data_IF_718334714805
#
_entry.id   IF_718334714805
#
_cell.length_a   1.000
_cell.length_b   1.000
_cell.length_c   1.000
_cell.angle_alpha   90.00
_cell.angle_beta   90.00
_cell.angle_gamma   90.00
#
_symmetry.space_group_name_H-M   'P 1'
#
loop_
_entity.id
_entity.type
_entity.pdbx_description
1 polymer ?
#
# COMPACT_ATOMS: atom_id res chain seq x y z
N UNK A 1 -30.04 -21.55 54.69
CA UNK A 1 -30.02 -20.29 53.97
C UNK A 1 -29.96 -20.37 51.87
N UNK A 2 -30.37 -20.25 51.69
CA UNK A 2 -31.60 -20.18 50.18
C UNK A 2 -30.96 -18.85 49.33
N UNK A 3 -29.66 -18.97 48.80
CA UNK A 3 -29.37 -17.53 48.33
C UNK A 3 -30.25 -17.11 47.33
N UNK A 4 -30.32 -16.12 47.39
CA UNK A 4 -31.76 -15.42 46.06
C UNK A 4 -31.54 -16.06 44.59
N UNK A 5 -32.39 -16.15 44.11
CA UNK A 5 -31.56 -16.40 42.74
C UNK A 5 -31.55 -15.59 41.98
N UNK A 6 -31.91 -14.05 42.07
CA UNK A 6 -31.57 -12.83 41.36
C UNK A 6 -29.78 -12.67 41.71
N UNK A 7 -29.27 -12.69 42.94
CA UNK A 7 -28.16 -12.61 43.11
C UNK A 7 -27.31 -13.62 42.47
N UNK A 8 -27.67 -14.37 41.30
CA UNK A 8 -26.66 -15.40 40.78
C UNK A 8 -26.85 -15.19 39.33
N UNK A 9 -27.95 -13.84 38.84
CA UNK A 9 -28.22 -13.63 37.65
C UNK A 9 -27.06 -12.30 37.13
N UNK A 10 -27.08 -11.75 38.31
CA UNK A 10 -26.43 -10.50 38.51
C UNK A 10 -24.86 -10.62 37.83
N UNK A 11 -23.48 -11.20 38.10
CA UNK A 11 -22.91 -11.27 37.66
C UNK A 11 -22.67 -12.21 36.28
N UNK A 12 -24.03 -12.92 35.85
CA UNK A 12 -23.97 -13.45 34.01
C UNK A 12 -24.28 -12.19 33.52
N UNK A 13 -25.19 -11.08 33.84
CA UNK A 13 -25.79 -10.26 33.07
C UNK A 13 -24.37 -8.99 33.07
N UNK A 14 -23.33 -8.98 34.26
CA UNK A 14 -22.38 -8.11 34.27
C UNK A 14 -21.29 -8.51 33.27
N UNK A 15 -20.78 -9.62 33.01
CA UNK A 15 -20.02 -10.40 32.25
C UNK A 15 -20.73 -10.74 30.57
N UNK A 16 -21.85 -10.68 30.42
CA UNK A 16 -22.43 -10.23 29.11
C UNK A 16 -22.67 -9.07 28.36
N UNK A 17 -22.60 -7.70 29.73
CA UNK A 17 -22.09 -6.72 29.32
C UNK A 17 -20.99 -6.00 29.06
N UNK A 18 -20.04 -7.01 29.70
CA UNK A 18 -19.06 -6.56 29.51
C UNK A 18 -18.23 -7.22 27.97
N UNK A 19 -18.68 -8.28 28.07
CA UNK A 19 -18.30 -8.65 26.53
C UNK A 19 -19.04 -7.97 25.47
N UNK A 20 -20.62 -7.51 25.67
CA UNK A 20 -20.65 -6.25 24.74
C UNK A 20 -20.44 -5.12 24.38
N UNK A 21 -19.62 -4.65 25.32
CA UNK A 21 -18.99 -3.47 25.41
C UNK A 21 -17.14 -3.32 25.09
N UNK A 22 -17.42 -4.75 24.99
CA UNK A 22 -16.05 -4.50 23.93
C UNK A 22 -15.83 -4.76 22.68
N UNK A 23 -17.02 -5.00 21.74
CA UNK A 23 -17.21 -5.45 20.85
C UNK A 23 -17.45 -3.49 20.05
N UNK A 24 -17.52 -2.68 20.29
CA UNK A 24 -17.21 -1.65 19.65
C UNK A 24 -16.99 -1.74 18.45
N UNK A 25 -17.79 -1.77 17.13
CA UNK A 25 -17.68 -1.65 15.87
C UNK A 25 -16.39 -0.52 15.54
N UNK A 26 -15.40 -1.37 14.71
CA UNK A 26 -14.33 -0.50 14.09
C UNK A 26 -15.29 0.84 13.55
N UNK A 27 -14.98 1.65 13.57
CA UNK A 27 -15.75 3.08 13.29
C UNK A 27 -14.97 3.27 11.84
N UNK A 28 -15.51 2.81 10.80
CA UNK A 28 -14.87 2.68 9.68
C UNK A 28 -15.73 3.91 8.80
N UNK A 29 -15.21 5.01 8.69
CA UNK A 29 -15.08 6.47 8.12
C UNK A 29 -14.73 5.95 6.66
N UNK A 30 -16.56 6.00 5.94
CA UNK A 30 -16.39 5.89 4.49
C UNK A 30 -14.84 6.13 3.56
N UNK A 31 -14.77 5.41 2.93
CA UNK A 31 -13.57 5.45 1.91
C UNK A 31 -13.34 7.27 1.33
N UNK A 32 -12.41 7.88 1.80
CA UNK A 32 -12.40 8.87 1.18
C UNK A 32 -11.30 8.87 0.06
N UNK A 33 -11.02 7.98 -0.38
CA UNK A 33 -10.73 7.97 -2.00
C UNK A 33 -12.08 7.72 -2.80
N UNK A 34 -12.43 8.53 -3.57
CA UNK A 34 -13.27 8.16 -5.04
C UNK A 34 -12.50 7.28 -5.82
N UNK A 35 -13.12 6.53 -6.73
CA UNK A 35 -12.54 5.85 -7.82
C UNK A 35 -12.01 7.29 -8.90
N UNK A 36 -11.27 6.70 -10.07
CA UNK A 36 -10.91 7.54 -10.55
C UNK A 36 -11.58 8.05 -11.44
N UNK A 37 -11.54 9.33 -11.69
CA UNK A 37 -12.32 10.20 -13.12
C UNK A 37 -11.67 10.39 -14.49
N UNK A 38 -12.29 9.06 -14.99
CA UNK A 38 -11.77 8.82 -16.00
C UNK A 38 -12.10 9.70 -17.34
N UNK A 39 -13.29 10.64 -16.89
CA UNK A 39 -14.38 11.15 -18.23
C UNK A 39 -13.77 12.39 -18.83
N UNK A 40 -12.90 12.63 -17.91
CA UNK A 40 -12.29 14.61 -18.20
C UNK A 40 -10.94 14.26 -18.61
N UNK A 41 -10.21 15.50 -19.13
CA UNK A 41 -8.78 15.13 -19.41
C UNK A 41 -7.91 14.67 -18.20
N UNK A 42 -6.50 14.19 -18.58
CA UNK A 42 -5.77 13.38 -17.21
C UNK A 42 -5.62 14.58 -16.32
N UNK A 43 -5.49 14.20 -14.80
CA UNK A 43 -4.52 15.10 -14.10
C UNK A 43 -3.08 15.03 -14.10
N UNK A 44 -2.40 15.68 -13.95
CA UNK A 44 -0.91 15.96 -14.08
C UNK A 44 -0.06 14.44 -13.40
N UNK A 45 -0.77 14.24 -12.10
CA UNK A 45 -0.47 12.95 -11.22
C UNK A 45 -1.40 12.06 -10.98
N UNK A 46 -1.17 10.82 -10.56
CA UNK A 46 -2.04 10.43 -10.18
C UNK A 46 -1.38 9.21 -9.04
N UNK A 47 -1.99 9.18 -7.97
CA UNK A 47 -1.42 8.65 -6.85
C UNK A 47 -2.25 7.20 -6.34
N UNK A 48 -2.11 6.07 -6.49
CA UNK A 48 -2.57 4.91 -6.56
C UNK A 48 -2.18 4.22 -5.09
N UNK A 49 -3.09 4.02 -3.81
CA UNK A 49 -2.25 3.59 -2.86
C UNK A 49 -3.28 1.65 -2.54
N UNK A 50 -2.67 1.46 -1.96
CA UNK A 50 -2.66 0.04 -1.53
C UNK A 50 -2.10 0.10 -0.14
N UNK A 51 -3.96 -0.27 0.99
CA UNK A 51 -3.31 -0.26 2.27
C UNK A 51 -3.62 -2.03 2.99
N UNK A 52 -2.08 -2.23 3.28
CA UNK A 52 -1.75 -3.54 4.00
C UNK A 52 -2.93 -4.50 4.78
N UNK A 53 -2.23 -5.35 5.25
CA UNK A 53 -3.07 -6.52 6.18
C UNK A 53 -3.54 -5.63 7.36
N UNK A 54 -4.82 -6.19 8.08
CA UNK A 54 -4.97 -5.32 9.09
C UNK A 54 -4.85 -6.25 10.68
N UNK A 55 -4.48 -6.02 11.65
CA UNK A 55 -4.31 -6.64 12.63
C UNK A 55 -5.32 -6.65 13.26
N UNK A 56 -5.00 -7.73 14.43
CA UNK A 56 -6.17 -7.99 15.33
C UNK A 56 -6.69 -6.81 16.50
N UNK A 57 -8.22 -6.92 16.40
CA UNK A 57 -8.88 -8.31 15.99
C UNK A 57 -9.73 -8.81 14.67
N UNK A 58 -9.37 -8.15 14.15
CA UNK A 58 -9.47 -7.95 12.42
C UNK A 58 -8.75 -9.51 11.73
N UNK A 59 -9.57 -9.59 10.72
CA UNK A 59 -9.17 -11.34 10.34
C UNK A 59 -9.30 -11.19 8.93
N UNK A 60 -7.80 -10.47 8.60
CA UNK A 60 -7.19 -10.80 7.46
C UNK A 60 -7.35 -12.44 6.44
N UNK A 61 -7.35 -11.80 5.09
CA UNK A 61 -7.74 -10.64 4.24
C UNK A 61 -9.35 -9.99 4.67
N UNK A 62 -10.15 -10.74 4.91
CA UNK A 62 -11.52 -10.49 4.94
C UNK A 62 -12.31 -9.40 5.50
N UNK A 63 -11.12 -8.77 6.45
CA UNK A 63 -12.03 -7.72 7.26
C UNK A 63 -10.95 -6.67 6.57
N UNK A 64 -9.85 -6.81 5.80
CA UNK A 64 -8.78 -5.50 5.69
C UNK A 64 -9.51 -4.61 5.16
N UNK A 65 -9.02 -2.99 4.81
CA UNK A 65 -9.63 -2.04 4.48
C UNK A 65 -8.53 -0.94 4.06
N UNK A 66 -9.04 0.08 3.02
CA UNK A 66 -8.02 1.31 3.24
C UNK A 66 -8.18 2.08 4.05
N UNK A 67 -6.96 1.95 4.87
CA UNK A 67 -6.50 2.64 5.97
C UNK A 67 -5.85 3.99 5.61
N UNK A 68 -5.43 3.64 4.69
CA UNK A 68 -4.16 4.95 3.93
C UNK A 68 -4.85 6.04 3.57
N UNK A 69 -5.95 5.67 2.78
CA UNK A 69 -7.35 6.76 2.63
C UNK A 69 -8.00 7.63 3.86
N UNK A 70 -8.55 6.37 4.80
CA UNK A 70 -9.31 6.76 5.61
C UNK A 70 -8.26 7.54 6.85
N UNK A 71 -6.90 6.93 6.73
CA UNK A 71 -6.03 8.22 8.12
C UNK A 71 -5.50 9.23 7.02
N UNK A 72 -6.14 9.60 6.22
CA UNK A 72 -5.37 10.39 5.41
C UNK A 72 -3.81 10.56 4.78
N UNK A 73 -3.02 9.73 5.31
CA UNK A 73 -2.11 9.32 4.66
C UNK A 73 -1.78 9.42 3.48
N UNK A 74 -2.95 9.27 2.13
CA UNK A 74 -3.15 9.31 1.15
C UNK A 74 -2.90 10.50 0.53
N UNK A 75 -3.63 11.39 1.10
CA UNK A 75 -3.97 13.13 1.07
C UNK A 75 -2.75 13.71 1.02
N UNK A 76 -2.09 13.60 2.40
CA UNK A 76 -0.95 13.57 3.10
C UNK A 76 0.64 13.85 1.53
N UNK A 77 0.52 12.76 1.20
CA UNK A 77 0.96 12.50 -0.12
C UNK A 77 0.96 13.18 -1.34
N UNK A 78 -0.62 13.10 -1.61
CA UNK A 78 -1.28 14.19 -2.80
C UNK A 78 -1.00 15.65 -2.74
N UNK A 79 -1.60 15.78 -1.24
CA UNK A 79 -0.99 17.57 -0.88
C UNK A 79 0.63 17.97 -0.77
N UNK A 80 1.05 17.03 -0.98
CA UNK A 80 2.95 17.47 -0.90
C UNK A 80 2.81 17.58 -2.46
N UNK A 81 2.59 16.53 -3.24
CA UNK A 81 2.86 17.08 -4.80
C UNK A 81 1.93 18.07 -5.25
N UNK A 82 0.85 18.39 -4.83
CA UNK A 82 -0.08 19.52 -4.95
C UNK A 82 0.63 21.03 -4.75
N UNK A 83 1.10 20.74 -3.63
CA UNK A 83 2.18 21.67 -2.66
C UNK A 83 3.16 22.54 -4.11
N UNK A 84 3.28 21.65 -5.30
CA UNK A 84 4.17 21.95 -6.02
C UNK A 84 3.76 22.33 -7.37
N UNK A 85 2.40 22.48 -7.44
CA UNK A 85 1.38 22.84 -8.22
C UNK A 85 0.76 22.56 -9.50
N UNK A 86 0.88 20.27 -9.15
CA UNK A 86 0.09 19.77 -9.93
C UNK A 86 -0.95 19.22 -9.58
N UNK A 87 -1.68 18.93 -10.38
CA UNK A 87 -3.71 18.37 -10.67
C UNK A 87 -3.53 16.95 -10.22
N UNK A 88 -3.64 17.10 -8.90
CA UNK A 88 -3.58 15.14 -8.57
C UNK A 88 -5.22 14.99 -8.21
N UNK A 89 -4.83 13.56 -8.88
CA UNK A 89 -5.80 12.51 -8.63
C UNK A 89 -5.67 11.21 -7.52
N UNK A 90 -6.25 10.34 -6.60
CA UNK A 90 -6.02 9.83 -5.34
C UNK A 90 -7.24 8.53 -5.39
N UNK A 91 -6.25 7.50 -5.64
CA UNK A 91 -7.53 6.14 -5.58
C UNK A 91 -6.52 5.13 -4.65
N UNK A 92 -7.48 4.67 -3.37
CA UNK A 92 -7.17 3.59 -2.21
C UNK A 92 -7.86 2.57 -2.62
N UNK A 93 -7.00 1.78 -2.06
CA UNK A 93 -7.46 0.42 -2.15
C UNK A 93 -6.82 -0.37 -1.11
N UNK A 94 -7.57 -2.02 -1.13
CA UNK A 94 -7.44 -2.69 0.42
C UNK A 94 -6.78 -3.91 -0.18
N UNK A 95 -6.16 -4.16 0.91
CA UNK A 95 -4.97 -6.11 0.46
C UNK A 95 -6.11 -6.79 0.59
N UNK A 96 -6.19 -6.84 -0.71
CA UNK A 96 -7.15 -8.31 -1.39
C UNK A 96 -7.02 -8.38 -2.30
N UNK A 97 -7.19 -10.15 -2.89
CA UNK A 97 -7.21 -10.08 -4.16
C UNK A 97 -8.27 -9.87 -5.08
N UNK A 98 -9.20 -9.68 -4.60
CA UNK A 98 -10.72 -9.96 -5.20
C UNK A 98 -10.98 -7.86 -5.71
N UNK A 99 -11.78 -7.81 -6.56
CA UNK A 99 -12.13 -6.15 -6.95
C UNK A 99 -12.95 -5.94 -5.96
N UNK A 100 -13.90 -6.32 -5.29
CA UNK A 100 -15.10 -5.67 -4.35
C UNK A 100 -14.97 -6.72 -3.49
N UNK A 101 -15.07 -6.46 -2.26
CA UNK A 101 -15.38 -7.46 -1.02
C UNK A 101 -16.57 -6.42 0.46
N UNK A 102 -17.29 -7.04 1.34
CA UNK A 102 -17.66 -6.89 2.62
C UNK A 102 -16.91 -6.88 3.52
N UNK A 103 -15.84 -5.99 4.14
CA UNK A 103 -15.40 -6.59 5.64
C UNK A 103 -16.74 -6.38 6.50
N UNK A 104 -16.17 -7.43 7.19
CA UNK A 104 -17.42 -7.47 8.11
C UNK A 104 -17.56 -6.85 9.47
N UNK A 105 -16.05 -5.62 9.63
CA UNK A 105 -16.15 -4.62 10.77
C UNK A 105 -16.15 -3.02 10.22
N UNK A 106 -16.30 -3.25 8.94
CA UNK A 106 -16.27 -2.06 8.24
C UNK A 106 -17.55 -1.53 7.37
N UNK A 107 -18.07 -0.50 7.69
CA UNK A 107 -19.19 -0.53 7.12
C UNK A 107 -19.87 -0.30 5.48
N UNK A 108 -18.57 0.14 5.06
CA UNK A 108 -18.59 0.67 3.36
C UNK A 108 -18.01 -1.05 2.27
N UNK A 109 -18.54 -0.68 1.57
CA UNK A 109 -17.59 -1.99 0.51
C UNK A 109 -16.17 -1.74 0.48
N UNK A 110 -15.40 -2.68 0.03
CA UNK A 110 -13.80 -2.17 -0.57
C UNK A 110 -13.41 -2.92 -1.09
N UNK A 111 -12.70 -2.24 -1.98
CA UNK A 111 -11.97 -2.54 -3.15
C UNK A 111 -10.50 -3.11 -3.36
N UNK A 112 -10.38 -3.68 -3.97
CA UNK A 112 -8.60 -4.79 -3.48
C UNK A 112 -8.15 -4.61 -4.99
N UNK A 113 -7.44 -5.34 -5.15
CA UNK A 113 -6.45 -5.59 -6.16
C UNK A 113 -6.93 -5.59 -7.63
N UNK A 114 -8.06 -6.59 -7.59
CA UNK A 114 -8.62 -6.57 -9.44
C UNK A 114 -9.32 -5.56 -9.65
N UNK A 115 -9.77 -4.37 -8.37
CA UNK A 115 -10.29 -3.11 -8.77
C UNK A 115 -8.99 -2.50 -9.48
N UNK A 116 -7.57 -2.17 -8.53
CA UNK A 116 -6.80 -1.08 -8.99
C UNK A 116 -6.11 -1.74 -10.16
N UNK A 117 -5.91 -3.19 -10.62
CA UNK A 117 -5.88 -3.85 -12.38
C UNK A 117 -6.66 -3.08 -13.34
N UNK A 118 -8.13 -3.15 -12.92
CA UNK A 118 -9.17 -2.48 -13.85
C UNK A 118 -9.13 -0.81 -14.04
N UNK A 119 -8.93 -0.32 -12.91
CA UNK A 119 -9.04 1.05 -13.07
C UNK A 119 -7.57 1.28 -13.76
N UNK A 120 -6.25 0.69 -13.57
CA UNK A 120 -5.25 0.48 -14.16
C UNK A 120 -5.44 0.46 -15.78
N UNK A 121 -5.91 -0.27 -16.34
CA UNK A 121 -6.36 -0.78 -17.63
C UNK A 121 -7.01 0.00 -18.03
N UNK A 122 -8.29 0.71 -17.57
CA UNK A 122 -9.07 1.65 -18.00
C UNK A 122 -8.51 3.08 -18.53
N UNK A 123 -7.46 3.63 -16.91
CA UNK A 123 -6.37 4.67 -17.48
C UNK A 123 -5.10 4.28 -18.67
N UNK A 124 -4.60 3.04 -18.76
CA UNK A 124 -3.96 2.91 -19.73
C UNK A 124 -4.56 3.29 -20.96
N UNK A 125 -5.94 2.65 -21.83
CA UNK A 125 -6.63 2.68 -22.44
C UNK A 125 -7.17 4.27 -23.01
N UNK A 126 -7.03 5.11 -21.11
CA UNK A 126 -7.86 6.83 -21.65
C UNK A 126 -6.57 7.73 -21.61
N UNK A 127 -5.63 7.60 -21.15
CA UNK A 127 -4.76 8.58 -20.89
C UNK A 127 -3.19 7.74 -21.77
N UNK A 128 -3.05 6.59 -21.39
CA UNK A 128 -1.32 6.11 -22.16
C UNK A 128 -1.65 6.31 -23.30
N UNK A 129 -2.23 5.30 -24.17
CA UNK A 129 -2.69 5.35 -25.52
C UNK A 129 -3.64 5.87 -26.24
N UNK A 130 -4.11 7.08 -25.80
CA UNK A 130 -5.06 7.70 -26.63
C UNK A 130 -3.94 8.78 -27.67
N UNK A 131 -4.46 9.32 -28.50
CA UNK A 131 -3.45 10.36 -29.61
C UNK A 131 -3.87 11.73 -29.07
N UNK A 132 -2.25 12.42 -28.69
CA UNK A 132 -2.15 13.44 -28.30
C UNK A 132 -2.84 14.17 -26.94
N UNK A 133 -3.08 12.80 -25.88
CA UNK A 133 -3.03 12.87 -24.36
C UNK A 133 -1.51 12.93 -23.81
N UNK A 134 -1.30 13.91 -23.05
CA UNK A 134 0.10 13.73 -22.56
C UNK A 134 -0.77 12.78 -20.93
N UNK A 135 0.16 11.68 -20.98
CA UNK A 135 -0.05 10.78 -19.77
C UNK A 135 0.50 11.32 -18.28
N UNK A 136 -0.89 11.12 -17.65
CA UNK A 136 -0.49 11.95 -16.21
C UNK A 136 1.40 10.97 -15.49
N UNK A 137 1.92 11.33 -14.70
CA UNK A 137 3.17 10.41 -13.89
C UNK A 137 2.34 9.83 -12.87
N UNK A 138 2.67 8.67 -12.72
CA UNK A 138 2.13 7.43 -11.90
C UNK A 138 2.90 7.83 -10.82
N UNK A 139 2.52 7.67 -9.23
CA UNK A 139 3.25 7.49 -7.61
C UNK A 139 2.02 6.53 -7.31
N UNK A 140 2.76 5.44 -6.91
CA UNK A 140 2.54 4.33 -6.49
C UNK A 140 2.98 4.19 -4.60
N UNK A 141 1.91 4.24 -3.68
CA UNK A 141 1.86 4.16 -1.89
C UNK A 141 1.37 2.58 -1.99
N UNK A 142 2.05 2.43 -1.08
CA UNK A 142 2.48 0.99 -0.31
C UNK A 142 2.37 0.93 1.03
N UNK A 143 1.66 0.28 1.76
CA UNK A 143 2.22 -0.25 3.26
C UNK A 143 1.46 -1.92 3.64
N UNK A 144 2.79 -2.16 4.36
CA UNK A 144 2.77 -3.12 4.36
C UNK A 144 2.43 -4.74 3.30
N UNK A 145 1.46 -5.20 3.49
CA UNK A 145 1.09 -6.48 2.30
C UNK A 145 0.91 -5.21 1.05
N UNK A 146 -0.04 -4.20 1.32
CA UNK A 146 -0.04 -3.12 -0.17
C UNK A 146 1.38 -3.12 -0.81
N UNK A 147 2.09 -2.66 -0.40
CA UNK A 147 3.73 -3.03 -0.76
C UNK A 147 4.29 -3.83 -1.96
N UNK A 148 3.75 -4.88 -1.74
CA UNK A 148 3.48 -6.01 -2.46
C UNK A 148 2.40 -5.97 -3.52
N UNK A 149 1.55 -5.52 -3.35
CA UNK A 149 0.60 -5.06 -4.77
C UNK A 149 1.12 -4.23 -5.36
N UNK A 150 1.71 -3.18 -5.03
CA UNK A 150 2.08 -1.98 -5.91
C UNK A 150 3.27 -2.36 -6.73
N UNK A 151 4.01 -3.22 -6.06
CA UNK A 151 5.61 -3.55 -6.92
C UNK A 151 4.75 -4.93 -7.77
N UNK A 152 4.13 -5.53 -7.63
CA UNK A 152 3.34 -6.17 -8.72
C UNK A 152 2.95 -5.43 -9.38
N UNK A 153 1.96 -4.63 -9.37
CA UNK A 153 1.03 -3.97 -10.70
C UNK A 153 2.87 -3.20 -11.09
N UNK A 154 3.39 -2.48 -11.02
CA UNK A 154 4.44 -1.76 -11.47
C UNK A 154 5.58 -3.41 -12.52
N UNK A 155 5.60 -4.53 -11.74
CA UNK A 155 5.90 -5.51 -12.48
C UNK A 155 5.25 -6.29 -13.84
N UNK A 156 3.85 -6.58 -13.32
CA UNK A 156 3.23 -7.02 -15.07
C UNK A 156 2.96 -5.69 -16.04
N UNK A 157 3.07 -4.29 -15.73
CA UNK A 157 3.09 -3.34 -16.57
C UNK A 157 3.97 -2.58 -16.50
N UNK A 158 5.71 -3.47 -17.33
CA UNK A 158 6.40 -3.01 -17.80
C UNK A 158 6.70 -1.90 -18.73
N UNK A 159 5.70 -1.78 -19.74
CA UNK A 159 5.48 -0.52 -20.62
C UNK A 159 4.95 0.60 -20.36
N UNK A 160 4.80 0.77 -18.52
CA UNK A 160 4.36 1.75 -18.34
C UNK A 160 5.21 2.60 -17.00
N UNK A 161 5.68 3.92 -17.34
CA UNK A 161 6.58 4.07 -16.55
C UNK A 161 5.86 5.05 -15.14
N UNK A 162 6.51 4.72 -13.85
CA UNK A 162 6.07 5.13 -12.63
C UNK A 162 7.04 6.11 -12.02
N UNK A 163 6.65 7.13 -12.04
CA UNK A 163 7.75 8.30 -11.67
C UNK A 163 7.94 8.52 -10.09
N UNK A 164 6.89 7.37 -8.85
CA UNK A 164 7.60 7.34 -7.95
C UNK A 164 6.99 6.21 -7.33
N UNK A 165 7.72 5.22 -6.38
CA UNK A 165 6.87 4.17 -5.55
C UNK A 165 7.53 5.03 -4.22
N UNK A 166 6.61 4.62 -3.49
CA UNK A 166 6.49 4.64 -2.12
C UNK A 166 6.24 3.69 -1.22
N UNK A 167 7.41 3.15 -0.60
CA UNK A 167 6.80 1.35 0.14
C UNK A 167 7.04 2.14 1.94
N UNK A 168 6.01 1.73 2.42
CA UNK A 168 5.93 1.99 3.84
C UNK A 168 6.13 0.60 4.70
N UNK A 169 7.36 0.28 5.11
CA UNK A 169 7.32 -1.13 5.94
C UNK A 169 6.65 -2.19 4.87
N UNK A 170 7.02 -2.45 3.35
CA UNK A 170 6.52 -3.56 3.08
C UNK A 170 6.77 -4.86 3.48
N UNK A 171 6.12 -5.97 3.79
CA UNK A 171 6.09 -6.84 4.08
C UNK A 171 5.67 -7.86 3.99
N UNK A 172 6.03 -9.33 3.57
CA UNK A 172 5.43 -10.81 3.09
C UNK A 172 5.16 -11.38 4.52
N UNK A 173 5.07 -11.28 5.53
CA UNK A 173 4.47 -12.15 6.65
C UNK A 173 3.03 -12.55 6.64
N UNK A 174 2.49 -13.75 6.28
CA UNK A 174 1.06 -14.06 6.00
C UNK A 174 0.93 -14.13 4.94
N UNK A 175 1.84 -13.28 3.79
CA UNK A 175 1.18 -13.42 2.50
C UNK A 175 0.41 -14.30 1.53
N UNK A 176 1.10 -15.45 1.86
CA UNK A 176 0.43 -16.79 1.11
C UNK A 176 -0.76 -17.29 2.17
N UNK A 177 -0.39 -17.31 3.19
CA UNK A 177 -1.76 -17.88 4.21
C UNK A 177 -2.74 -16.32 3.93
N UNK A 178 -2.98 -15.75 3.61
CA UNK A 178 -4.08 -14.24 3.33
C UNK A 178 -4.87 -14.66 1.66
N UNK A 179 -3.66 -14.73 0.73
CA UNK A 179 -4.13 -14.68 -0.46
C UNK A 179 -4.20 -15.98 -1.90
N UNK A 180 -3.57 -17.10 -1.17
CA UNK A 180 -3.44 -17.91 -1.66
C UNK A 180 -4.72 -18.75 -2.14
N UNK A 181 -5.50 -18.74 -1.45
CA UNK A 181 -6.95 -19.37 -1.93
C UNK A 181 -8.15 -18.69 -2.57
N UNK A 182 -7.82 -16.85 -2.40
CA UNK A 182 -8.46 -15.99 -3.27
C UNK A 182 -7.53 -16.08 -5.17
N UNK A 183 -6.47 -16.01 -4.69
CA UNK A 183 -5.36 -15.99 -5.91
C UNK A 183 -5.29 -17.71 -6.61
N UNK A 184 -6.02 -18.43 -6.05
CA UNK A 184 -6.03 -19.80 -6.54
C UNK A 184 -7.53 -19.68 -8.12
N UNK A 185 -8.83 -19.30 -6.75
CA UNK A 185 -9.77 -19.36 -7.75
C UNK A 185 -10.49 -17.69 -8.18
N UNK A 186 -9.77 -16.82 -8.22
CA UNK A 186 -9.81 -15.71 -9.14
C UNK A 186 -8.30 -14.95 -9.48
N UNK A 187 -7.12 -15.87 -10.22
CA UNK A 187 -6.22 -15.36 -10.82
C UNK A 187 -6.54 -13.98 -11.33
N UNK A 188 -5.47 -12.72 -10.81
CA UNK A 188 -5.44 -11.25 -11.23
C UNK A 188 -4.24 -11.52 -12.25
N UNK A 189 -3.64 -12.58 -13.21
CA UNK A 189 -2.47 -11.88 -13.78
C UNK A 189 -3.15 -12.45 -15.14
N UNK A 190 -2.67 -12.36 -16.24
CA UNK A 190 -2.99 -12.82 -17.49
C UNK A 190 -1.63 -13.87 -17.99
N UNK A 191 -1.67 -14.80 -18.92
CA UNK A 191 -0.91 -15.99 -19.38
C UNK A 191 0.26 -15.01 -19.53
N UNK A 192 1.26 -15.67 -18.95
CA UNK A 192 2.98 -15.28 -19.01
C UNK A 192 3.47 -14.06 -18.13
N UNK A 193 2.50 -13.81 -17.47
CA UNK A 193 2.57 -12.91 -16.79
C UNK A 193 2.93 -13.05 -14.77
N UNK A 194 3.74 -12.81 -14.65
CA UNK A 194 4.38 -12.99 -13.08
C UNK A 194 3.04 -13.54 -12.15
N UNK A 195 3.22 -14.67 -11.33
CA UNK A 195 2.24 -14.35 -10.51
C UNK A 195 1.78 -13.98 -9.87
N UNK A 196 0.69 -13.35 -8.85
CA UNK A 196 0.61 -12.29 -7.34
C UNK A 196 1.49 -13.24 -6.58
N UNK A 197 1.06 -14.62 -6.52
CA UNK A 197 1.34 -15.89 -5.08
C UNK A 197 3.14 -15.12 -4.94
N UNK A 198 3.50 -15.75 -6.35
CA UNK A 198 5.09 -15.44 -5.74
C UNK A 198 5.32 -14.62 -5.60
N UNK A 199 5.11 -13.16 -5.36
CA UNK A 199 5.35 -11.81 -4.76
C UNK A 199 6.07 -11.83 -3.59
N UNK A 200 6.11 -13.26 -2.88
CA UNK A 200 6.89 -12.92 -2.17
C UNK A 200 8.11 -14.14 -1.70
N UNK A 201 8.13 -15.00 -2.68
CA UNK A 201 9.15 -15.76 -3.40
C UNK A 201 10.91 -15.08 -3.03
N UNK A 202 11.90 -15.84 -2.58
CA UNK A 202 13.21 -15.39 -2.86
C UNK A 202 13.76 -16.04 -4.26
N UNK A 203 13.98 -14.48 -4.59
CA UNK A 203 14.99 -14.59 -6.24
C UNK A 203 16.04 -14.29 -5.74
N UNK A 204 16.92 -14.65 -6.91
CA UNK A 204 17.95 -14.56 -6.84
C UNK A 204 18.53 -12.71 -7.29
N UNK A 205 19.63 -12.12 -7.15
CA UNK A 205 19.64 -10.89 -7.94
C UNK A 205 21.23 -10.64 -7.34
N UNK A 206 22.11 -10.69 -8.05
CA UNK A 206 23.03 -10.36 -8.27
C UNK A 206 23.85 -11.46 -7.84
N UNK A 207 24.42 -11.31 -6.08
CA UNK A 207 25.13 -12.60 -5.42
C UNK A 207 24.14 -12.74 -4.21
N UNK A 208 22.97 -12.02 -4.05
CA UNK A 208 22.13 -12.13 -3.09
C UNK A 208 20.85 -12.59 -3.28
N UNK A 209 19.84 -13.03 -2.14
CA UNK A 209 19.06 -13.33 -2.19
C UNK A 209 17.43 -12.10 -1.79
N UNK A 210 16.44 -11.98 -2.83
CA UNK A 210 15.83 -11.23 -1.73
C UNK A 210 14.36 -11.47 -2.25
N UNK A 211 13.07 -10.69 -1.87
CA UNK A 211 12.28 -11.07 -1.72
C UNK A 211 11.83 -10.68 -3.40
N UNK A 212 11.02 -11.01 -3.77
CA UNK A 212 9.97 -10.60 -5.58
C UNK A 212 10.04 -9.12 -5.51
N UNK A 213 8.87 -9.16 -4.07
CA UNK A 213 8.49 -7.57 -3.82
C UNK A 213 9.66 -6.67 -3.52
N UNK A 214 10.83 -6.77 -3.22
CA UNK A 214 11.83 -6.14 -2.80
C UNK A 214 12.57 -5.76 -4.11
N UNK A 215 12.29 -6.13 -5.37
CA UNK A 215 13.30 -5.90 -6.97
C UNK A 215 11.81 -4.99 -7.48
N UNK A 216 12.72 -3.63 -7.39
CA UNK A 216 12.07 -2.62 -7.79
C UNK A 216 12.44 -2.74 -9.28
N UNK A 217 11.16 -2.55 -10.34
CA UNK A 217 11.34 -2.61 -11.53
C UNK A 217 12.08 -1.30 -12.33
N UNK A 218 12.58 -1.65 -13.44
CA UNK A 218 13.39 -0.42 -14.15
C UNK A 218 12.54 0.26 -14.63
N UNK A 219 11.16 -0.09 -14.86
CA UNK A 219 10.44 1.23 -15.44
C UNK A 219 9.30 1.76 -14.08
N UNK A 220 9.95 1.73 -12.77
CA UNK A 220 9.94 2.67 -11.21
C UNK A 220 11.22 3.97 -11.51
N UNK A 221 11.03 5.01 -11.81
CA UNK A 221 12.10 5.90 -12.00
C UNK A 221 12.75 6.14 -10.14
N UNK A 222 11.85 6.77 -9.11
CA UNK A 222 12.43 6.51 -8.08
C UNK A 222 11.63 5.38 -6.77
N UNK A 223 12.13 5.09 -6.35
CA UNK A 223 11.50 4.81 -4.51
C UNK A 223 12.30 5.22 -3.43
N UNK A 224 11.17 5.11 -2.88
CA UNK A 224 11.29 5.82 -1.26
C UNK A 224 10.82 4.39 -0.42
N UNK A 225 11.99 4.17 0.08
CA UNK A 225 11.43 2.63 1.37
C UNK A 225 11.95 3.51 2.55
N UNK A 226 10.34 3.04 3.57
CA UNK A 226 10.34 2.74 4.96
C UNK A 226 10.93 2.03 5.53
N UNK A 227 11.36 1.91 6.92
CA UNK A 227 11.47 0.51 7.55
C UNK A 227 11.46 1.16 9.07
N UNK A 228 10.63 0.21 9.28
CA UNK A 228 10.10 0.26 10.54
C UNK A 228 11.44 -0.99 11.77
N UNK A 229 12.00 -0.34 12.36
CA UNK A 229 13.37 -1.10 13.30
C UNK A 229 12.99 -0.88 14.98
N UNK A 230 11.80 -0.71 14.84
CA UNK A 230 11.45 -0.34 16.47
C UNK A 230 12.13 -1.80 17.25
N UNK A 231 12.63 -1.38 18.19
CA UNK A 231 12.87 -2.86 19.74
C UNK A 231 11.13 -2.77 19.94
N UNK A 232 11.30 -4.68 20.62
CA UNK A 232 10.13 -5.01 21.15
C UNK A 232 9.74 -4.42 22.05
N UNK A 233 11.28 -3.91 23.35
CA UNK A 233 10.58 -3.12 24.56
C UNK A 233 10.28 -2.29 24.44
N UNK A 234 9.78 -1.15 23.41
CA UNK A 234 8.72 -0.04 23.18
C UNK A 234 7.57 -0.54 23.15
N UNK A 235 6.83 0.41 23.77
CA UNK A 235 5.43 -0.10 23.48
C UNK A 235 5.01 0.64 21.84
N UNK A 236 4.13 0.53 21.21
CA UNK A 236 3.53 1.20 20.19
C UNK A 236 2.40 2.45 20.64
N UNK A 237 3.18 3.55 20.15
CA UNK A 237 1.73 4.55 20.55
C UNK A 237 0.63 3.86 19.49
N UNK A 238 0.79 3.63 18.37
CA UNK A 238 -0.43 3.19 17.12
C UNK A 238 -1.10 1.96 17.34
N UNK A 239 -0.85 1.40 18.57
CA UNK A 239 -0.81 0.12 19.17
C UNK A 239 -0.87 -1.18 18.09
N UNK A 240 -0.11 -1.20 16.98
CA UNK A 240 0.56 -1.64 15.80
C UNK A 240 1.30 -2.80 16.77
N UNK A 241 1.47 -3.93 15.90
CA UNK A 241 3.01 -4.97 16.11
C UNK A 241 4.19 -4.71 15.25
N UNK A 242 5.01 -4.96 15.58
CA UNK A 242 6.26 -4.64 15.47
C UNK A 242 6.91 -5.92 15.12
N UNK A 243 6.04 -6.48 13.77
CA UNK A 243 6.49 -7.08 13.14
C UNK A 243 7.37 -7.30 12.24
N UNK A 244 7.95 -6.11 11.66
CA UNK A 244 8.36 -6.18 10.22
C UNK A 244 10.36 -6.19 11.13
N UNK A 245 10.38 -5.77 12.01
CA UNK A 245 11.81 -6.66 12.91
C UNK A 245 12.35 -7.87 12.50
N UNK A 246 10.86 -8.61 12.64
CA UNK A 246 11.68 -10.29 13.07
C UNK A 246 11.05 -10.72 11.47
N UNK A 247 10.37 -10.19 10.81
CA UNK A 247 10.00 -10.97 9.37
C UNK A 247 10.27 -10.49 8.41
N UNK A 248 10.75 -9.04 8.33
CA UNK A 248 11.64 -8.45 7.47
C UNK A 248 12.92 -8.11 7.69
N UNK A 249 14.07 -8.67 6.48
CA UNK A 249 15.25 -8.36 6.78
C UNK A 249 15.49 -7.84 5.18
N UNK A 250 14.90 -8.02 4.13
CA UNK A 250 16.03 -7.99 2.72
C UNK A 250 14.98 -6.43 2.37
N UNK A 251 15.90 -5.52 1.53
CA UNK A 251 15.67 -4.13 1.16
C UNK A 251 15.39 -3.96 -0.33
N UNK A 252 14.87 -2.81 -0.66
CA UNK A 252 14.59 -2.72 -1.96
C UNK A 252 15.91 -2.47 -2.75
N UNK A 253 15.97 -3.56 -4.25
CA UNK A 253 17.23 -3.29 -4.74
C UNK A 253 16.69 -3.49 -6.52
N UNK A 254 16.92 -2.87 -7.62
CA UNK A 254 16.96 -2.76 -8.74
C UNK A 254 17.40 -4.41 -9.05
N UNK A 255 17.33 -4.38 -10.37
CA UNK A 255 16.98 -6.12 -10.96
C UNK A 255 18.98 -6.02 -11.17
N UNK A 256 19.40 -5.55 -11.22
CA UNK A 256 21.00 -5.95 -10.85
C UNK A 256 21.37 -5.64 -10.19
N UNK A 257 20.96 -5.55 -8.80
CA UNK A 257 21.19 -5.62 -7.69
C UNK A 257 21.77 -3.99 -6.94
N UNK A 258 21.48 -2.93 -7.60
CA UNK A 258 21.79 -1.83 -7.22
C UNK A 258 20.86 -1.29 -6.18
N UNK A 259 21.29 0.15 -5.79
CA UNK A 259 19.61 0.96 -5.45
C UNK A 259 20.10 2.01 -6.08
N UNK A 260 20.32 2.41 -7.19
CA UNK A 260 20.09 3.62 -7.95
C UNK A 260 18.72 4.02 -7.76
N UNK A 261 18.02 5.05 -7.62
CA UNK A 261 16.96 5.81 -7.36
C UNK A 261 16.10 5.62 -6.43
N UNK A 262 17.22 4.35 -5.25
CA UNK A 262 15.93 4.37 -4.06
C UNK A 262 16.76 4.63 -3.01
N UNK A 263 15.75 5.51 -2.14
CA UNK A 263 16.42 6.16 -1.42
C UNK A 263 15.80 5.38 0.19
N UNK A 264 16.36 5.65 1.51
CA UNK A 264 15.77 4.53 2.70
C UNK A 264 15.63 5.34 3.68
N UNK A 265 14.50 5.44 4.52
CA UNK A 265 14.34 5.89 5.97
C UNK A 265 13.66 4.74 6.84
N UNK A 266 15.53 4.24 7.55
CA UNK A 266 14.59 3.38 8.81
C UNK A 266 14.41 4.25 10.18
N UNK A 267 13.19 4.46 10.60
CA UNK A 267 12.54 4.19 11.92
C UNK A 267 13.48 3.21 12.80
N UNK A 268 13.68 3.70 13.63
CA UNK A 268 14.20 3.23 15.08
C UNK A 268 13.09 3.36 16.47
N UNK A 269 12.47 4.36 16.13
CA UNK A 269 11.24 5.33 17.35
C UNK A 269 10.06 4.30 16.73
N UNK A 270 9.93 3.73 15.20
CA UNK A 270 8.13 3.73 15.06
C UNK A 270 7.94 2.23 14.45
N UNK A 271 6.77 1.73 14.94
CA UNK A 271 6.62 0.41 14.64
C UNK A 271 6.23 -0.01 13.12
N UNK A 272 5.40 -1.08 13.02
CA UNK A 272 4.95 -1.54 11.54
C UNK A 272 3.42 -0.36 11.23
N UNK A 273 2.97 -0.17 12.16
CA UNK A 273 1.64 0.48 11.91
C UNK A 273 2.19 2.13 12.10
N UNK A 274 2.77 2.37 13.01
CA UNK A 274 3.26 3.83 13.17
C UNK A 274 3.49 4.74 12.11
N UNK A 275 4.50 4.31 11.23
CA UNK A 275 5.35 4.36 10.11
C UNK A 275 4.46 4.87 8.79
N UNK A 276 2.75 4.29 9.41
CA UNK A 276 1.75 4.87 7.79
C UNK A 276 0.98 6.10 8.47
N UNK A 277 1.11 6.61 9.77
CA UNK A 277 0.38 7.79 9.70
C UNK A 277 1.11 9.18 9.68
N UNK A 278 0.20 10.49 9.02
CA UNK A 278 0.59 11.43 8.66
C UNK A 278 1.19 12.14 10.05
N UNK A 279 1.48 12.19 10.94
CA UNK A 279 1.96 12.33 11.71
C UNK A 279 3.64 11.93 12.40
N UNK A 280 3.94 10.87 11.86
CA UNK A 280 5.01 9.72 12.16
C UNK A 280 6.13 10.59 11.15
N UNK A 281 7.76 10.35 12.10
CA UNK A 281 8.67 11.20 11.56
C UNK A 281 9.20 10.16 9.93
N UNK A 282 8.73 8.76 9.65
CA UNK A 282 8.78 8.09 8.65
C UNK A 282 8.03 9.26 7.59
N UNK A 283 6.65 9.42 7.63
CA UNK A 283 6.03 9.66 6.61
C UNK A 283 6.12 11.19 6.46
N UNK A 284 6.59 12.14 7.45
CA UNK A 284 7.45 13.44 7.36
C UNK A 284 8.48 13.30 6.02
N UNK A 285 9.38 12.62 6.45
CA UNK A 285 10.79 11.82 5.53
C UNK A 285 9.91 12.11 4.50
N UNK A 286 9.22 10.94 4.00
CA UNK A 286 8.26 10.69 2.82
C UNK A 286 8.19 12.25 2.06
N UNK A 287 7.28 12.61 2.82
CA UNK A 287 6.88 13.66 2.28
C UNK A 287 7.87 15.01 1.56
N UNK A 288 9.11 15.04 2.77
CA UNK A 288 9.64 16.08 2.22
C UNK A 288 10.73 15.56 0.69
N UNK A 289 11.29 14.09 1.06
CA UNK A 289 11.56 13.56 -0.38
C UNK A 289 10.51 13.68 -1.20
N UNK A 290 9.58 13.30 -1.63
CA UNK A 290 8.40 13.45 -2.29
C UNK A 290 8.37 14.96 -2.78
N UNK A 291 8.50 15.45 -2.32
CA UNK A 291 8.19 17.33 -2.40
C UNK A 291 9.58 17.72 -3.44
N UNK A 292 10.73 17.23 -3.12
CA UNK A 292 11.68 17.39 -3.03
C UNK A 292 11.93 16.41 -4.85
N UNK A 293 11.78 15.56 -4.97
CA UNK A 293 11.69 14.45 -6.59
C UNK A 293 10.78 15.45 -7.41
N UNK A 294 9.16 15.64 -7.25
CA UNK A 294 8.36 16.30 -7.81
C UNK A 294 8.63 17.63 -7.75
N UNK A 295 9.66 18.65 -7.16
CA UNK A 295 9.86 19.95 -7.64
C UNK A 295 10.97 19.93 -9.07
N UNK A 296 11.60 18.56 -8.87
CA UNK A 296 12.69 18.55 -10.30
C UNK A 296 11.98 18.34 -11.63
N UNK A 297 10.69 17.66 -11.63
CA UNK A 297 9.60 16.94 -12.34
C UNK A 297 9.39 18.31 -13.71
N UNK A 298 9.38 19.40 -13.18
CA UNK A 298 9.02 20.65 -13.99
C UNK A 298 10.52 20.84 -14.78
N UNK A 299 11.85 20.72 -14.48
CA UNK A 299 12.91 21.17 -15.09
C UNK A 299 13.08 20.46 -16.10
N UNK A 300 12.75 19.08 -16.15
CA UNK A 300 12.88 17.80 -16.50
C UNK A 300 11.82 17.83 -18.24
N UNK A 301 10.79 18.77 -17.89
CA UNK A 301 9.87 18.85 -19.42
C UNK A 301 10.23 19.37 -20.88
N UNK A 302 11.73 19.64 -20.93
CA UNK A 302 12.56 19.51 -22.05
C UNK A 302 13.04 18.71 -22.68
N UNK A 303 12.95 17.09 -22.04
CA UNK A 303 13.52 15.96 -22.62
C UNK A 303 12.82 15.00 -22.27
N UNK A 304 12.28 14.59 -23.54
CA UNK A 304 11.67 12.76 -23.54
C UNK A 304 12.71 11.50 -23.48
N UNK A 305 12.50 11.39 -22.19
CA UNK A 305 12.73 9.91 -22.16
C UNK A 305 13.10 9.30 -23.57
N UNK A 306 14.14 8.98 -23.87
CA UNK A 306 14.61 8.49 -24.97
C UNK A 306 15.01 6.94 -24.36
N UNK A 307 14.40 6.16 -24.52
CA UNK A 307 14.44 4.35 -24.77
C UNK A 307 15.36 3.75 -24.77
N UNK A 308 16.42 4.74 -25.42
CA UNK A 308 17.47 3.94 -26.57
C UNK A 308 18.93 4.21 -25.90
N UNK A 309 19.16 4.81 -25.08
CA UNK A 309 20.97 5.08 -24.36
C UNK A 309 21.12 4.25 -23.28
N UNK A 310 20.99 3.20 -23.52
CA UNK A 310 22.06 2.34 -22.39
C UNK A 310 23.61 2.45 -22.50
N UNK A 311 24.54 2.76 -22.33
CA UNK A 311 25.94 2.50 -22.12
C UNK A 311 26.30 1.22 -22.47
#
# INVERSE_FOLDING_TARGET
>A
MTLNPAARLLPVLLALALVLAGCRPLQVFAPRSPALNLAGPPPDVVVLAVSGRCGPPCRAPRDNWDYLGSRGTLDAVAGAIAAQGYRVQVAGYADSALASFQPLKVVAPQRGYAALAADFARMKAHWFRAPGVRPPRLVLLGHSHGSVWTHYLAQVNPDVPFALMIDLDGICASWNLDHQRDLRAHPVEAPGQPRAIDACNLVRVGRGMVRLKDVVPLNVAHDLEVQSKRLPAYRSDSGGFFVNYLFEVTLNVRPDGSSAGIERFVSVREDHSAVSYPNSDALKWVLERTASLVAGWKQGSASPLNPGSVP
#
